data_IF_265725785719
#
_entry.id   IF_265725785719
#
_cell.length_a   1.000
_cell.length_b   1.000
_cell.length_c   1.000
_cell.angle_alpha   90.00
_cell.angle_beta   90.00
_cell.angle_gamma   90.00
#
_symmetry.space_group_name_H-M   'P 1'
#
loop_
_entity.id
_entity.type
_entity.pdbx_description
1 polymer ?
#
# COMPACT_ATOMS: atom_id res chain seq x y z
N UNK A 1 -12.22 -2.78 -22.96
CA UNK A 1 -11.32 -3.41 -22.28
C UNK A 1 -10.27 -2.98 -20.78
N UNK A 2 -10.63 -3.06 -19.58
CA UNK A 2 -10.34 -2.43 -18.54
C UNK A 2 -8.45 -2.37 -18.25
N UNK A 3 -7.84 -1.16 -18.32
CA UNK A 3 -6.24 -1.85 -18.01
C UNK A 3 -5.95 -1.99 -16.78
N UNK A 4 -5.18 -2.64 -16.55
CA UNK A 4 -4.60 -2.82 -14.91
C UNK A 4 -4.14 -1.97 -14.40
N UNK A 5 -4.93 -1.71 -13.12
CA UNK A 5 -4.48 -0.84 -12.21
C UNK A 5 -3.37 -0.89 -11.33
N UNK A 6 -2.08 -0.03 -11.09
CA UNK A 6 -1.21 -0.37 -9.51
C UNK A 6 -2.11 -0.77 -8.15
N UNK A 7 -2.10 -2.08 -7.78
CA UNK A 7 -2.27 -2.19 -6.25
C UNK A 7 -1.69 -1.43 -5.61
N UNK A 8 -2.06 -1.35 -4.30
CA UNK A 8 -1.60 -0.44 -3.11
C UNK A 8 -2.07 -1.76 -1.64
N UNK A 9 -0.87 -1.64 -1.21
CA UNK A 9 -1.10 -2.54 0.46
C UNK A 9 -0.71 -1.61 1.12
N UNK A 10 -1.30 -1.52 2.30
CA UNK A 10 -1.00 -0.67 3.79
C UNK A 10 -0.97 -1.51 4.80
N UNK A 11 0.44 -1.43 5.26
CA UNK A 11 0.94 -2.15 6.47
C UNK A 11 1.17 -1.50 7.33
N UNK A 12 0.42 -2.05 8.47
CA UNK A 12 0.45 -1.21 9.63
C UNK A 12 0.37 -1.88 10.96
N UNK A 13 0.95 -1.34 12.13
CA UNK A 13 0.83 -2.32 13.32
C UNK A 13 -0.84 -2.75 13.16
N UNK A 14 -1.54 -1.71 13.16
CA UNK A 14 -2.89 -2.37 13.14
C UNK A 14 -4.09 -2.18 12.41
N UNK A 15 -4.50 -3.59 12.99
CA UNK A 15 -5.60 -3.32 12.09
C UNK A 15 -6.46 -2.66 11.59
N UNK A 16 -7.41 -1.90 12.55
CA UNK A 16 -8.09 -0.73 12.31
C UNK A 16 -7.47 0.54 11.50
N UNK A 17 -6.14 0.60 12.09
CA UNK A 17 -5.64 1.80 10.78
C UNK A 17 -5.51 1.33 9.46
N UNK A 18 -4.92 0.16 9.53
CA UNK A 18 -4.92 0.07 7.66
C UNK A 18 -6.30 -0.31 7.16
N UNK A 19 -7.23 -0.48 8.03
CA UNK A 19 -8.13 -0.69 7.29
C UNK A 19 -9.51 0.84 7.06
N UNK A 20 -9.18 1.64 7.91
CA UNK A 20 -9.81 3.10 8.29
C UNK A 20 -8.70 3.61 6.68
N UNK A 21 -7.73 3.59 6.90
CA UNK A 21 -6.67 4.09 5.94
C UNK A 21 -7.17 3.67 4.27
N UNK A 22 -7.58 2.28 4.36
CA UNK A 22 -7.91 1.69 3.22
C UNK A 22 -9.53 2.70 2.56
N UNK A 23 -10.20 2.52 3.45
CA UNK A 23 -11.79 2.64 3.04
C UNK A 23 -11.65 4.51 2.61
N UNK A 24 -11.25 5.27 3.63
CA UNK A 24 -10.56 6.62 2.91
C UNK A 24 -10.52 6.70 1.61
N UNK A 25 -9.07 5.99 1.33
CA UNK A 25 -8.41 6.55 -0.11
C UNK A 25 -9.68 6.11 -0.95
N UNK A 26 -10.25 4.42 -0.67
CA UNK A 26 -11.26 3.92 -1.83
C UNK A 26 -11.61 5.30 -1.83
N UNK A 27 -12.37 5.65 -0.81
CA UNK A 27 -13.54 6.69 -1.18
C UNK A 27 -13.48 7.94 -1.96
N UNK A 28 -12.45 8.65 -1.71
CA UNK A 28 -11.75 9.35 -2.19
C UNK A 28 -11.40 9.27 -4.09
N UNK A 29 -10.73 7.88 -4.28
CA UNK A 29 -9.98 7.59 -5.51
C UNK A 29 -11.78 6.98 -6.41
N UNK A 30 -12.66 6.80 -6.04
CA UNK A 30 -13.56 6.79 -6.30
C UNK A 30 -13.58 4.75 -6.30
N UNK A 31 -13.01 3.95 -6.09
CA UNK A 31 -13.28 2.45 -5.51
C UNK A 31 -13.00 1.57 -6.63
N UNK A 32 -11.69 2.36 -7.75
CA UNK A 32 -11.41 1.51 -8.83
C UNK A 32 -10.24 0.47 -8.98
N UNK A 33 -9.54 1.28 -7.79
CA UNK A 33 -8.17 0.62 -7.49
C UNK A 33 -8.11 -0.53 -5.95
N UNK A 34 -7.46 -1.66 -6.66
CA UNK A 34 -7.57 -2.48 -5.12
C UNK A 34 -6.54 -1.89 -4.22
N UNK A 35 -6.90 -2.03 -2.89
CA UNK A 35 -6.23 -1.85 -1.79
C UNK A 35 -6.20 -2.53 -0.66
N UNK A 36 -5.28 -3.05 -0.28
CA UNK A 36 -5.66 -4.26 0.15
C UNK A 36 -4.95 -3.72 2.06
N UNK A 37 -5.12 -4.01 2.98
CA UNK A 37 -5.07 -3.37 4.43
C UNK A 37 -4.55 -4.58 5.00
N UNK A 38 -3.07 -4.22 4.92
CA UNK A 38 -2.74 -5.68 5.96
C UNK A 38 -1.87 -5.40 6.98
N UNK A 39 -2.64 -5.43 8.32
CA UNK A 39 -2.33 -4.54 9.52
C UNK A 39 -2.62 -5.96 10.42
N UNK A 40 -1.77 -5.18 11.98
CA UNK A 40 -2.32 -6.06 13.11
C UNK A 40 -1.23 -7.77 12.78
N UNK A 41 -1.42 -8.15 13.88
CA UNK A 41 -0.83 -9.62 14.10
C UNK A 41 -1.69 -10.78 13.36
N UNK A 42 -1.27 -12.12 12.87
CA UNK A 42 -2.29 -12.98 13.08
C UNK A 42 -3.59 -13.04 13.85
N UNK A 43 -3.30 -12.94 15.21
CA UNK A 43 -4.61 -12.93 16.13
C UNK A 43 -4.49 -11.45 16.21
N UNK A 44 -4.82 -10.88 15.51
CA UNK A 44 -5.45 -9.60 15.73
C UNK A 44 -4.81 -8.07 16.63
N UNK A 45 -3.87 -8.58 17.56
CA UNK A 45 -3.12 -7.93 18.29
C UNK A 45 -2.07 -6.66 17.63
N UNK A 46 -1.66 -5.96 17.91
CA UNK A 46 -0.84 -5.01 17.89
C UNK A 46 0.28 -5.39 16.82
N UNK A 47 1.07 -5.15 15.72
CA UNK A 47 2.31 -5.82 15.11
C UNK A 47 2.01 -6.24 13.97
N UNK A 48 2.71 -6.15 12.95
CA UNK A 48 2.76 -6.63 12.06
C UNK A 48 2.99 -8.20 11.40
N UNK A 49 2.21 -8.52 10.19
CA UNK A 49 2.35 -10.28 10.12
C UNK A 49 2.85 -10.45 8.72
N UNK A 50 4.05 -11.17 8.51
CA UNK A 50 4.38 -11.31 7.35
C UNK A 50 3.66 -11.96 6.11
N UNK A 51 2.22 -13.22 7.14
CA UNK A 51 1.49 -13.75 6.45
C UNK A 51 0.50 -12.75 5.95
N UNK A 52 0.33 -11.61 6.48
CA UNK A 52 -0.61 -10.80 5.50
C UNK A 52 0.22 -9.91 4.62
N UNK A 53 0.67 -9.40 4.68
CA UNK A 53 1.88 -8.51 4.26
C UNK A 53 1.89 -9.30 3.05
N UNK A 54 2.47 -11.05 2.25
CA UNK A 54 2.19 -11.90 1.37
C UNK A 54 1.44 -11.98 0.87
N UNK A 55 -0.16 -12.03 1.73
CA UNK A 55 -1.24 -12.16 0.82
C UNK A 55 -1.64 -11.01 0.27
N UNK A 56 -1.63 -10.07 0.75
CA UNK A 56 -1.72 -8.42 0.43
C UNK A 56 -0.89 -8.40 -0.92
N UNK A 57 -0.27 -8.15 -1.24
CA UNK A 57 1.20 -8.96 -2.46
C UNK A 57 0.21 -9.33 -3.54
N UNK A 58 -0.09 -10.39 -2.93
CA UNK A 58 -0.50 -11.81 -4.62
C UNK A 58 -2.22 -10.80 -4.72
N UNK A 59 -2.56 -10.68 -3.84
CA UNK A 59 -4.51 -9.93 -4.27
C UNK A 59 -4.47 -8.47 -4.54
N UNK A 60 -2.99 -7.80 -4.23
CA UNK A 60 -3.35 -6.51 -4.99
C UNK A 60 -2.62 -6.47 -5.97
N UNK A 61 -1.77 -7.27 -6.76
CA UNK A 61 -1.37 -7.55 -8.05
C UNK A 61 -2.20 -7.83 -9.33
N UNK A 62 -2.72 -7.03 -9.75
CA UNK A 62 -3.46 -7.68 -11.19
C UNK A 62 -2.84 -7.04 -12.75
N UNK A 63 -1.27 -7.09 -12.39
CA UNK A 63 -0.51 -7.12 -13.49
C UNK A 63 0.60 -5.48 -13.69
N UNK A 64 -0.27 -4.47 -13.36
CA UNK A 64 0.30 -3.60 -13.17
C UNK A 64 1.44 -3.39 -11.92
N UNK A 65 1.83 -4.07 -10.75
CA UNK A 65 2.71 -3.92 -9.75
C UNK A 65 1.86 -3.70 -8.71
N UNK A 66 2.26 -3.45 -7.85
CA UNK A 66 1.58 -2.79 -6.12
C UNK A 66 2.94 -1.83 -5.85
N UNK A 67 2.37 -0.87 -5.11
CA UNK A 67 3.08 0.05 -4.14
C UNK A 67 2.41 -0.24 -2.60
N UNK A 68 3.65 -0.30 -1.81
CA UNK A 68 3.47 -0.70 -0.29
C UNK A 68 3.84 0.68 0.49
N UNK A 69 2.87 0.75 1.51
CA UNK A 69 3.39 2.17 2.17
C UNK A 69 3.32 1.14 3.48
N UNK A 70 4.37 1.55 4.39
CA UNK A 70 4.56 0.88 5.68
C UNK A 70 4.03 2.49 6.78
N UNK A 71 3.24 2.31 7.50
CA UNK A 71 3.12 3.17 8.72
C UNK A 71 4.21 3.00 9.59
N UNK A 72 4.73 2.74 10.11
CA UNK A 72 6.09 2.84 11.22
C UNK A 72 7.49 2.11 10.73
N UNK A 73 8.56 2.62 10.88
CA UNK A 73 9.81 1.82 9.72
C UNK A 73 9.88 0.52 10.75
N UNK A 74 9.23 -0.09 11.84
CA UNK A 74 9.47 -1.72 12.22
C UNK A 74 8.64 -1.85 10.88
N UNK A 75 7.69 -1.91 10.50
CA UNK A 75 6.50 -2.11 9.36
C UNK A 75 7.35 -2.76 8.19
N UNK A 76 8.77 -1.57 7.64
CA UNK A 76 9.36 -1.60 7.03
C UNK A 76 10.24 -2.70 6.92
N UNK A 77 10.62 -3.38 7.87
CA UNK A 77 11.66 -4.38 8.21
C UNK A 77 10.78 -5.96 7.78
N UNK A 78 9.46 -5.79 7.86
CA UNK A 78 9.05 -6.71 7.75
C UNK A 78 8.20 -7.19 6.41
N UNK A 79 7.99 -5.64 5.74
CA UNK A 79 7.47 -5.85 4.55
C UNK A 79 9.12 -6.38 3.69
N UNK A 80 10.68 -6.01 4.08
CA UNK A 80 11.81 -6.32 3.63
C UNK A 80 11.87 -7.48 3.52
N UNK A 81 11.70 -8.18 4.46
CA UNK A 81 11.80 -9.72 5.34
C UNK A 81 10.77 -10.30 3.72
N UNK A 82 9.59 -10.31 4.07
CA UNK A 82 8.50 -10.83 2.89
C UNK A 82 9.28 -10.63 1.43
N UNK A 83 9.78 -9.86 1.19
CA UNK A 83 10.36 -9.36 -0.24
C UNK A 83 11.46 -10.24 -0.85
N UNK A 84 12.46 -10.84 0.54
CA UNK A 84 13.21 -11.59 0.32
C UNK A 84 13.25 -12.89 -0.50
N UNK A 85 11.89 -13.34 -0.17
CA UNK A 85 11.76 -14.79 -0.50
C UNK A 85 10.17 -14.78 -1.57
N UNK A 86 10.17 -13.03 -1.78
CA UNK A 86 8.77 -12.75 -2.77
C UNK A 86 9.41 -13.39 -4.66
N UNK A 87 8.58 -14.55 -5.16
CA UNK A 87 8.78 -14.52 -6.27
C UNK A 87 8.65 -13.36 -7.18
N UNK A 88 7.96 -12.71 -7.15
CA UNK A 88 7.72 -11.32 -8.34
C UNK A 88 8.03 -10.14 -7.37
N UNK A 89 9.01 -9.60 -6.45
CA UNK A 89 9.35 -9.07 -5.90
C UNK A 89 9.58 -7.31 -6.98
N UNK A 90 10.06 -7.65 -7.99
CA UNK A 90 10.17 -6.71 -8.98
C UNK A 90 9.16 -6.21 -9.45
N UNK A 91 8.53 -6.41 -9.61
CA UNK A 91 6.72 -5.43 -9.42
C UNK A 91 5.92 -5.64 -7.80
N UNK A 92 7.33 -4.92 -6.72
CA UNK A 92 6.63 -4.13 -5.99
C UNK A 92 7.86 -3.39 -5.58
N UNK A 93 7.28 -2.14 -5.29
CA UNK A 93 7.48 -0.51 -4.58
C UNK A 93 7.43 -0.27 -3.41
N UNK A 94 8.22 -0.59 -2.62
CA UNK A 94 7.95 -0.25 -0.44
C UNK A 94 8.26 1.63 -1.25
N UNK A 95 7.35 2.23 -0.41
CA UNK A 95 7.55 3.63 -0.52
C UNK A 95 7.44 4.33 0.76
N UNK A 96 8.65 5.66 0.67
CA UNK A 96 8.54 6.22 1.91
C UNK A 96 7.76 7.08 2.28
N UNK A 97 6.72 7.06 2.36
CA UNK A 97 5.63 7.83 2.60
C UNK A 97 4.57 8.23 4.01
N UNK A 98 4.23 9.46 4.20
CA UNK A 98 3.33 9.44 5.38
C UNK A 98 2.10 8.72 4.58
N UNK A 99 1.40 7.93 6.20
CA UNK A 99 0.72 6.74 5.31
C UNK A 99 -1.00 7.28 4.94
N UNK A 100 -1.44 7.84 5.79
CA UNK A 100 -2.35 8.32 5.00
C UNK A 100 -2.57 9.18 3.84
N UNK A 101 -2.03 10.21 3.80
CA UNK A 101 -1.33 11.18 2.84
C UNK A 101 -1.51 10.96 1.81
N UNK A 102 -0.17 9.69 1.85
CA UNK A 102 0.32 8.95 1.05
C UNK A 102 -0.14 7.95 0.18
N UNK A 103 -1.37 7.24 1.04
CA UNK A 103 -2.64 6.07 0.47
C UNK A 103 -3.22 6.92 -0.35
N UNK A 104 -3.88 7.81 0.07
CA UNK A 104 -4.36 9.06 -1.01
C UNK A 104 -4.06 8.95 -2.25
N UNK A 105 -2.73 9.80 -2.38
CA UNK A 105 -1.81 9.89 -3.17
C UNK A 105 -1.96 9.12 -4.16
N UNK A 106 -1.16 8.14 -3.44
CA UNK A 106 -1.19 6.92 -4.48
C UNK A 106 -2.38 6.18 -5.15
N UNK A 107 -3.17 6.52 -3.90
CA UNK A 107 -4.76 5.43 -4.90
C UNK A 107 -5.16 6.51 -5.92
N UNK A 108 -5.04 8.04 -5.84
CA UNK A 108 -5.25 8.67 -7.03
C UNK A 108 -4.80 8.81 -8.14
N UNK A 109 -3.59 8.79 -8.26
CA UNK A 109 -2.67 8.32 -9.28
C UNK A 109 -2.77 7.43 -9.97
N UNK A 110 -2.96 6.17 -9.51
CA UNK A 110 -3.24 4.89 -9.93
C UNK A 110 -4.59 4.61 -10.29
N UNK A 111 -5.55 5.18 -9.72
CA UNK A 111 -7.24 5.53 -10.49
C UNK A 111 -6.78 6.25 -11.70
N UNK A 112 -6.22 7.06 -11.90
CA UNK A 112 -5.68 8.03 -13.15
C UNK A 112 -4.74 7.23 -14.13
N UNK A 113 -4.32 5.90 -14.01
CA UNK A 113 -4.08 5.35 -14.58
C UNK A 113 -2.44 5.61 -14.78
N UNK A 114 -1.77 5.86 -13.68
CA UNK A 114 -0.20 6.02 -13.07
C UNK A 114 0.47 4.87 -13.37
N UNK A 115 1.64 4.62 -13.69
CA UNK A 115 2.19 3.60 -13.36
C UNK A 115 3.09 3.47 -11.90
N UNK A 116 3.79 2.24 -11.94
CA UNK A 116 4.04 1.96 -10.21
C UNK A 116 5.11 2.84 -9.89
N UNK A 117 6.26 3.69 -11.40
CA UNK A 117 6.87 4.48 -10.02
C UNK A 117 6.23 6.28 -9.86
N UNK A 118 5.32 6.25 -10.96
CA UNK A 118 4.12 7.39 -10.73
C UNK A 118 3.08 7.34 -9.39
N UNK A 119 3.39 6.16 -9.45
CA UNK A 119 2.22 6.08 -7.95
C UNK A 119 2.88 6.17 -6.90
N UNK A 120 4.29 5.24 -6.92
CA UNK A 120 5.19 5.35 -5.77
C UNK A 120 5.87 6.90 -5.27
N UNK A 121 5.65 7.87 -6.38
CA UNK A 121 6.14 8.79 -6.32
C UNK A 121 5.00 9.39 -5.82
N UNK A 122 3.95 9.69 -5.98
CA UNK A 122 2.70 10.44 -5.72
C UNK A 122 2.61 10.29 -4.60
N UNK A 123 3.24 8.91 -3.50
CA UNK A 123 2.68 8.92 -2.12
C UNK A 123 3.78 9.59 -1.21
N UNK A 124 5.42 9.35 -2.35
CA UNK A 124 6.21 10.06 -1.21
C UNK A 124 6.29 11.52 -1.15
N UNK A 125 5.91 12.05 -2.29
CA UNK A 125 5.92 13.49 -2.86
C UNK A 125 4.27 14.07 -1.32
N UNK A 126 3.77 13.31 -0.86
CA UNK A 126 2.48 13.43 -0.13
C UNK A 126 3.09 13.91 1.10
N UNK A 127 4.50 13.68 1.64
CA UNK A 127 4.93 14.35 2.73
C UNK A 127 5.10 15.86 2.62
N UNK A 128 4.85 16.58 1.51
CA UNK A 128 4.96 18.08 1.42
C UNK A 128 4.15 18.70 1.42
N UNK A 129 2.83 17.90 1.16
CA UNK A 129 1.13 18.64 1.32
C UNK A 129 0.92 19.42 2.67
N UNK A 130 0.50 20.77 2.91
CA UNK A 130 0.76 21.44 3.95
C UNK A 130 -0.98 21.51 4.06
N UNK A 131 -1.35 21.54 5.26
CA UNK A 131 -2.45 21.75 5.50
C UNK A 131 -3.05 23.14 6.16
N UNK A 132 -1.82 24.03 6.68
CA UNK A 132 -2.08 25.21 6.90
C UNK A 132 -1.39 26.07 6.56
#
# INVERSE_FOLDING_TARGET
MTDATVGIVLVSHSAELAAGAAHLAAQVSGGTVTIIAAGGTDDGDLGTSAAKVERGLSEADSGAGVVVLPDLGSAVLTVRAVLEDYGDAESVLLADAPFVEGAVAATVTAAAGGDIKAVAAAAEEARHARKL
#
